data_IF_972624322871
#
_entry.id   IF_972624322871
#
_cell.length_a   1.000
_cell.length_b   1.000
_cell.length_c   1.000
_cell.angle_alpha   90.00
_cell.angle_beta   90.00
_cell.angle_gamma   90.00
#
_symmetry.space_group_name_H-M   'P 1'
#
loop_
_entity.id
_entity.type
_entity.pdbx_description
1 polymer ?
#
# COMPACT_ATOMS: atom_id res chain seq x y z
N UNK A 1 -5.38 3.04 -15.49
CA UNK A 1 -5.83 2.06 -14.32
C UNK A 1 -4.94 1.12 -14.35
N UNK A 2 -4.36 0.82 -12.97
CA UNK A 2 -3.29 -0.20 -12.33
C UNK A 2 -3.33 -0.78 -11.29
N UNK A 3 -3.38 -1.74 -11.39
CA UNK A 3 -3.73 -2.82 -10.01
C UNK A 3 -1.97 -2.89 -9.40
N UNK A 4 -2.11 -2.33 -8.12
CA UNK A 4 -0.67 -2.47 -7.19
C UNK A 4 -0.86 -3.95 -6.27
N UNK A 5 0.03 -3.86 -5.98
CA UNK A 5 0.54 -5.15 -4.72
C UNK A 5 1.98 -4.77 -4.11
N UNK A 6 2.20 -4.51 -3.02
CA UNK A 6 3.69 -4.48 -2.36
C UNK A 6 3.50 -5.03 -0.83
N UNK A 7 4.20 -5.14 0.17
CA UNK A 7 4.58 -5.93 1.03
C UNK A 7 5.89 -5.35 2.09
N UNK A 8 5.72 -5.35 3.11
CA UNK A 8 6.66 -4.82 4.03
C UNK A 8 8.05 -5.60 3.79
N UNK A 9 9.09 -5.20 4.30
CA UNK A 9 10.24 -6.25 4.11
C UNK A 9 10.29 -7.45 5.18
N UNK A 10 10.50 -8.45 4.90
CA UNK A 10 10.89 -9.47 5.64
C UNK A 10 9.12 -10.19 6.32
N UNK A 11 7.96 -9.62 5.48
CA UNK A 11 6.90 -9.53 4.95
C UNK A 11 6.41 -9.47 6.41
N UNK A 12 6.99 -8.73 8.12
CA UNK A 12 6.32 -8.18 9.47
C UNK A 12 5.11 -8.18 9.02
N UNK A 13 4.12 -8.30 10.06
CA UNK A 13 2.94 -8.26 10.18
C UNK A 13 3.14 -6.21 10.71
N UNK A 14 3.60 -5.63 9.86
CA UNK A 14 3.74 -4.55 10.90
C UNK A 14 2.39 -3.74 10.68
N UNK A 15 1.79 -4.14 9.88
CA UNK A 15 -0.07 -2.95 10.36
C UNK A 15 -1.16 -3.77 10.60
N UNK A 16 -0.79 -4.97 11.74
CA UNK A 16 -1.57 -5.41 12.23
C UNK A 16 -2.77 -4.47 13.17
N UNK A 17 -1.77 -4.02 13.67
CA UNK A 17 -2.43 -3.23 15.18
C UNK A 17 -3.30 -2.04 14.35
N UNK A 18 -4.56 -1.65 14.82
CA UNK A 18 -5.48 -0.77 13.94
C UNK A 18 -4.81 0.95 13.79
N UNK A 19 -4.06 1.29 14.23
CA UNK A 19 -3.90 2.39 14.73
C UNK A 19 -2.37 2.61 13.49
N UNK A 20 -1.73 1.47 13.68
CA UNK A 20 -0.60 1.11 12.39
C UNK A 20 -1.36 1.26 11.19
N UNK A 21 -2.20 0.31 10.72
CA UNK A 21 -2.84 0.59 9.45
C UNK A 21 -3.64 1.66 8.98
N UNK A 22 -4.05 2.85 9.94
CA UNK A 22 -4.34 3.77 9.42
C UNK A 22 -3.68 4.58 9.40
N UNK A 23 -2.39 4.52 10.12
CA UNK A 23 -1.03 5.56 9.54
C UNK A 23 -0.41 5.36 8.72
N UNK A 24 -0.47 3.53 8.35
CA UNK A 24 0.09 3.86 6.53
C UNK A 24 -0.31 4.11 5.61
N UNK A 25 -2.37 3.54 6.12
CA UNK A 25 -2.52 3.96 5.10
C UNK A 25 -3.07 5.94 4.46
N UNK A 26 -3.02 6.61 5.58
CA UNK A 26 -2.87 7.98 5.82
C UNK A 26 -1.37 8.15 4.48
N UNK A 27 -0.13 8.21 4.93
CA UNK A 27 0.75 7.85 3.88
C UNK A 27 1.03 7.37 2.63
N UNK A 28 0.21 6.23 2.43
CA UNK A 28 0.33 5.93 1.32
C UNK A 28 -0.52 7.24 0.64
N UNK A 29 -2.03 7.43 0.83
CA UNK A 29 -2.33 8.28 0.25
C UNK A 29 -1.94 9.43 0.14
N UNK A 30 -1.20 10.01 1.04
CA UNK A 30 -0.29 11.43 1.05
C UNK A 30 0.27 11.15 -0.21
N UNK A 31 1.34 10.08 -0.22
CA UNK A 31 2.57 9.81 -1.13
C UNK A 31 1.58 9.84 -2.53
N UNK A 32 0.51 9.58 -2.55
CA UNK A 32 -0.54 9.60 -4.08
C UNK A 32 -0.81 10.80 -4.25
N UNK A 33 -1.17 11.68 -3.63
CA UNK A 33 -2.01 13.28 -3.49
C UNK A 33 -0.73 13.95 -4.07
N UNK A 34 0.14 13.61 -3.46
CA UNK A 34 1.70 14.67 -3.94
C UNK A 34 2.32 13.97 -5.70
N UNK A 35 1.80 13.00 -6.11
CA UNK A 35 1.98 12.86 -7.29
C UNK A 35 0.53 12.92 -8.43
N UNK A 36 -0.04 13.06 -7.65
CA UNK A 36 -1.10 13.15 -8.88
C UNK A 36 -1.32 11.26 -9.09
N UNK A 37 -1.71 10.81 -7.88
CA UNK A 37 -2.41 9.24 -8.41
C UNK A 37 -3.31 8.76 -7.43
N UNK A 38 -4.33 8.60 -8.45
CA UNK A 38 -5.85 8.69 -7.34
C UNK A 38 -5.99 7.08 -7.43
N UNK A 39 -6.35 6.71 -5.97
CA UNK A 39 -6.49 5.60 -5.65
C UNK A 39 -7.83 5.10 -6.27
N UNK A 40 -8.48 4.28 -6.74
CA UNK A 40 -9.96 4.04 -6.75
C UNK A 40 -10.62 2.92 -5.34
N UNK A 41 -9.45 2.22 -5.38
CA UNK A 41 -9.38 1.02 -3.97
C UNK A 41 -8.03 0.81 -3.32
N UNK A 42 -8.41 1.18 -2.13
CA UNK A 42 -6.81 0.45 -1.51
C UNK A 42 -7.06 -0.01 -0.62
N UNK A 43 -6.69 -1.32 -0.14
CA UNK A 43 -6.72 -2.33 0.89
C UNK A 43 -5.59 -2.38 1.53
N UNK A 44 -5.29 -1.85 2.95
CA UNK A 44 -4.20 -2.28 4.12
C UNK A 44 -4.39 -3.26 4.59
N UNK A 45 -3.64 -4.56 4.18
CA UNK A 45 -3.54 -5.66 5.11
C UNK A 45 -2.73 -5.86 6.10
N UNK A 46 -2.48 -6.72 7.17
CA UNK A 46 -1.03 -6.54 8.21
C UNK A 46 0.14 -6.85 7.74
N UNK A 47 0.40 -7.59 6.28
CA UNK A 47 1.86 -7.90 5.94
C UNK A 47 1.60 -7.56 4.07
N UNK A 48 0.78 -6.80 3.81
CA UNK A 48 0.78 -6.11 2.21
C UNK A 48 -0.49 -5.55 2.58
N UNK A 49 0.17 -4.45 1.13
CA UNK A 49 -0.86 -3.85 0.26
C UNK A 49 -1.75 -4.02 -1.06
N UNK A 50 -2.59 -3.54 -1.36
CA UNK A 50 -3.24 -3.43 -2.33
C UNK A 50 -4.37 -2.79 -2.90
N UNK A 51 -4.21 -2.28 -4.13
CA UNK A 51 -5.11 -1.59 -4.44
C UNK A 51 -4.96 -1.34 -5.94
N UNK A 52 -5.91 -0.49 -6.50
CA UNK A 52 -6.25 -0.19 -8.34
C UNK A 52 -6.23 1.54 -7.65
N UNK A 53 -5.71 2.36 -9.17
CA UNK A 53 -5.38 3.09 -8.88
C UNK A 53 -5.01 4.10 -10.73
N UNK A 54 -5.73 5.32 -10.60
CA UNK A 54 -5.58 6.24 -12.19
C UNK A 54 -4.30 6.80 -11.55
N UNK A 55 -3.04 6.35 -12.37
CA UNK A 55 -1.71 7.11 -12.61
C UNK A 55 -1.62 8.23 -13.75
N UNK A 56 -1.12 9.45 -13.95
CA UNK A 56 -0.86 10.22 -14.65
C UNK A 56 -0.42 9.59 -15.87
N UNK A 57 -0.74 10.35 -17.16
CA UNK A 57 -0.35 9.72 -18.61
C UNK A 57 1.38 9.90 -18.42
N UNK A 58 2.29 11.03 -18.13
CA UNK A 58 3.10 10.95 -18.21
C UNK A 58 4.09 10.16 -17.62
N UNK A 59 3.46 9.01 -16.30
CA UNK A 59 4.29 8.31 -15.03
C UNK A 59 4.19 7.22 -15.66
N UNK A 60 5.42 6.54 -14.98
CA UNK A 60 5.35 5.16 -15.59
C UNK A 60 4.73 3.68 -14.65
N UNK A 61 4.12 2.89 -14.74
CA UNK A 61 3.36 1.73 -12.80
C UNK A 61 4.94 2.11 -12.12
N UNK A 62 6.40 1.58 -12.64
CA UNK A 62 7.45 1.67 -12.00
C UNK A 62 7.91 3.40 -10.95
N UNK A 63 7.63 3.84 -11.87
CA UNK A 63 7.57 5.10 -11.40
C UNK A 63 6.50 5.41 -10.30
N UNK A 64 5.17 5.02 -10.70
CA UNK A 64 3.98 5.59 -9.46
C UNK A 64 4.75 4.73 -8.13
N UNK A 65 5.57 3.26 -8.49
CA UNK A 65 5.20 2.25 -6.77
C UNK A 65 6.45 3.39 -6.34
N UNK A 66 7.43 3.55 -7.11
CA UNK A 66 8.82 4.18 -6.70
C UNK A 66 8.03 5.17 -5.48
N UNK A 67 7.24 6.49 -5.94
CA UNK A 67 6.57 7.50 -5.51
C UNK A 67 6.21 6.79 -4.30
N UNK A 68 5.31 5.74 -4.46
CA UNK A 68 4.43 5.18 -3.16
C UNK A 68 5.27 4.75 -2.42
N UNK A 69 6.15 3.70 -2.79
CA UNK A 69 6.64 3.11 -1.40
C UNK A 69 7.42 3.93 -0.84
N UNK A 70 8.79 4.75 -1.75
CA UNK A 70 9.28 5.74 -0.92
C UNK A 70 8.98 7.01 0.08
N UNK A 71 8.18 7.28 -0.38
CA UNK A 71 7.27 8.20 0.76
C UNK A 71 6.63 7.79 1.61
N UNK A 72 6.11 7.14 1.35
CA UNK A 72 5.21 6.32 2.58
C UNK A 72 5.56 6.08 3.61
N UNK A 73 6.97 5.12 2.74
CA UNK A 73 7.95 4.64 3.99
C UNK A 73 8.72 5.71 4.97
N UNK A 74 9.31 7.05 4.57
CA UNK A 74 9.48 7.91 4.85
C UNK A 74 8.69 8.45 6.17
N UNK A 75 7.33 8.65 6.03
CA UNK A 75 6.06 9.29 6.68
C UNK A 75 5.73 8.85 7.50
N UNK A 76 5.91 7.19 7.44
CA UNK A 76 6.16 6.19 8.54
C UNK A 76 6.32 5.98 9.40
N UNK A 77 7.91 6.32 9.15
CA UNK A 77 9.25 6.53 9.98
C UNK A 77 9.03 7.62 10.92
N UNK A 78 9.02 8.76 9.93
CA UNK A 78 8.67 9.85 11.20
C UNK A 78 7.57 10.01 11.59
N UNK A 79 5.94 9.04 11.70
CA UNK A 79 5.01 9.99 12.59
C UNK A 79 5.55 7.74 13.79
N UNK A 80 6.10 6.82 13.34
CA UNK A 80 6.42 6.45 14.07
C UNK A 80 7.56 5.64 13.77
N UNK A 81 8.45 6.51 14.69
CA UNK A 81 10.27 6.12 14.62
C UNK A 81 10.12 4.59 15.25
N UNK A 82 9.87 4.15 16.62
CA UNK A 82 10.16 2.83 16.87
C UNK A 82 9.87 1.79 15.40
N UNK A 83 8.86 1.73 14.58
CA UNK A 83 9.16 0.91 13.38
C UNK A 83 10.77 0.83 12.81
N UNK A 84 11.54 1.64 12.99
CA UNK A 84 13.12 1.56 12.24
C UNK A 84 13.77 0.52 13.65
N UNK A 85 13.03 0.15 14.68
CA UNK A 85 13.75 -1.46 15.81
C UNK A 85 13.54 -2.30 14.36
N UNK A 86 12.53 -2.65 13.96
CA UNK A 86 12.32 -3.61 12.89
C UNK A 86 13.26 -3.91 11.79
N UNK A 87 13.10 -2.63 11.25
CA UNK A 87 14.30 -2.30 10.17
C UNK A 87 15.09 -1.51 10.27
N UNK A 88 16.32 -2.12 11.22
CA UNK A 88 17.63 -1.08 10.85
C UNK A 88 18.06 -0.39 10.00
N UNK A 89 18.08 -1.11 8.41
CA UNK A 89 18.63 -0.36 7.44
C UNK A 89 17.69 0.70 7.45
N UNK A 90 16.66 0.84 7.53
CA UNK A 90 15.77 1.85 6.75
C UNK A 90 14.87 1.41 5.94
N UNK A 91 14.40 0.38 5.87
CA UNK A 91 13.42 0.02 4.56
C UNK A 91 12.37 -0.77 5.06
N UNK A 92 11.34 -0.14 5.15
CA UNK A 92 9.87 -0.53 5.34
C UNK A 92 9.48 -1.39 3.83
N UNK A 93 9.43 -1.62 3.03
CA UNK A 93 8.86 -2.34 1.88
C UNK A 93 9.93 -3.33 1.11
N UNK A 94 9.51 -4.62 0.90
CA UNK A 94 10.00 -5.10 0.25
C UNK A 94 10.40 -4.37 -1.06
N UNK A 95 11.81 -5.64 -1.56
CA UNK A 95 12.06 -4.87 -3.20
C UNK A 95 10.89 -5.31 -4.27
N UNK A 96 9.97 -6.56 -4.13
CA UNK A 96 9.05 -6.78 -4.61
C UNK A 96 8.27 -6.35 -4.86
N UNK A 97 7.56 -6.25 -6.58
CA UNK A 97 5.85 -5.12 -6.25
C UNK A 97 5.75 -6.64 -7.35
N UNK A 98 4.46 -5.64 -7.60
CA UNK A 98 3.54 -5.93 -8.52
C UNK A 98 2.74 -5.00 -8.94
N UNK A 99 2.41 -5.16 -10.76
CA UNK A 99 1.78 -3.82 -11.27
C UNK A 99 1.28 -4.12 -12.46
N UNK A 100 0.09 -4.34 -12.55
CA UNK A 100 -0.87 -4.74 -13.78
C UNK A 100 -1.70 -3.65 -14.34
N UNK A 101 -1.65 -3.83 -15.80
CA UNK A 101 -2.56 -2.82 -16.43
C UNK A 101 -3.98 -3.34 -16.57
N UNK A 102 -4.84 -3.17 -16.42
CA UNK A 102 -6.46 -3.42 -16.17
C UNK A 102 -7.43 -3.14 -17.33
N UNK A 103 -7.74 -4.04 -18.16
CA UNK A 103 -9.22 -3.30 -18.83
C UNK A 103 -10.61 -2.68 -18.23
N UNK A 104 -11.43 -2.51 -18.52
CA UNK A 104 -12.51 -2.16 -18.46
C UNK A 104 -13.00 -2.83 -17.00
N UNK A 105 -13.22 -4.26 -18.16
CA UNK A 105 -14.07 -5.32 -17.26
C UNK A 105 -13.53 -5.85 -16.05
N UNK A 106 -12.07 -6.12 -16.25
CA UNK A 106 -11.54 -6.63 -15.22
C UNK A 106 -11.31 -5.53 -14.07
N UNK A 107 -11.42 -4.32 -14.24
CA UNK A 107 -11.81 -3.11 -13.07
C UNK A 107 -12.54 -3.46 -12.12
N UNK A 108 -13.76 -4.00 -12.91
CA UNK A 108 -14.36 -4.15 -11.53
C UNK A 108 -14.67 -5.32 -10.73
N UNK A 109 -13.89 -6.65 -11.32
CA UNK A 109 -13.74 -7.55 -10.51
C UNK A 109 -12.36 -7.40 -9.84
N UNK A 110 -11.58 -6.80 -10.26
CA UNK A 110 -10.36 -6.90 -9.16
C UNK A 110 -10.92 -5.84 -7.92
N UNK A 111 -11.79 -4.55 -8.35
CA UNK A 111 -11.74 -3.34 -7.12
C UNK A 111 -12.98 -4.43 -6.10
N UNK A 112 -13.97 -5.16 -6.46
CA UNK A 112 -14.63 -5.66 -6.00
C UNK A 112 -13.59 -6.95 -4.81
N UNK A 113 -12.79 -7.65 -5.65
CA UNK A 113 -11.95 -8.70 -4.82
C UNK A 113 -10.85 -7.95 -3.69
N UNK A 114 -10.85 -6.46 -3.68
CA UNK A 114 -10.14 -6.09 -2.89
C UNK A 114 -10.83 -5.10 -1.57
N UNK A 115 -12.27 -5.14 -2.02
CA UNK A 115 -12.74 -4.41 -1.22
C UNK A 115 -13.29 -5.62 -0.27
N UNK A 116 -13.67 -6.77 -0.79
CA UNK A 116 -14.07 -7.93 -0.13
C UNK A 116 -12.93 -8.82 0.89
N UNK A 117 -11.35 -8.14 0.70
CA UNK A 117 -10.12 -9.20 0.97
C UNK A 117 -10.02 -9.56 2.58
N UNK A 118 -10.61 -8.08 3.52
CA UNK A 118 -10.84 -8.61 4.92
C UNK A 118 -11.15 -9.48 5.16
N UNK A 119 -13.15 -9.71 4.35
CA UNK A 119 -13.74 -11.00 4.35
C UNK A 119 -13.54 -12.31 4.08
N UNK A 120 -12.80 -12.20 2.47
CA UNK A 120 -12.32 -13.24 2.06
C UNK A 120 -11.26 -14.15 3.13
N UNK A 121 -10.47 -13.29 3.47
CA UNK A 121 -9.06 -14.06 4.52
C UNK A 121 -9.18 -14.00 5.57
N UNK A 122 -9.86 -13.30 6.48
CA UNK A 122 -10.28 -13.69 7.74
C UNK A 122 -9.34 -12.68 8.26
N UNK A 123 -9.16 -11.82 7.88
CA UNK A 123 -8.34 -10.82 8.65
C UNK A 123 -8.58 -10.43 9.85
N UNK A 124 -7.86 -10.67 11.18
CA UNK A 124 -8.13 -9.72 12.31
C UNK A 124 -7.24 -8.79 12.86
N UNK A 125 -7.91 -7.77 12.73
CA UNK A 125 -7.13 -6.15 13.38
C UNK A 125 -7.00 -6.12 14.83
N UNK A 126 -5.48 -5.90 15.32
CA UNK A 126 -5.63 -5.22 16.65
C UNK A 126 -5.97 -4.58 17.38
N UNK A 127 -6.93 -3.95 17.95
CA UNK A 127 -7.81 -2.64 18.18
C UNK A 127 -7.02 -2.31 19.50
N UNK A 128 -6.21 -1.02 19.81
CA UNK A 128 -5.76 -0.73 21.00
C UNK A 128 -6.52 1.01 21.47
#
# INVERSE_FOLDING_TARGET
MWEFEWCPKYRYKMFRKWKYKKLVEACIRRAASLHGIKWIELNVQPEHIQGTAEIPMTMSPSKALQYLKGISAKLFFEYHPKARLRYPKGHLWSRGKFAASLGFVQIEVVNEYVRNQDEHHGTVWVVE
#
